data_IF_287861259603
#
_entry.id   IF_287861259603
#
_cell.length_a   1.000
_cell.length_b   1.000
_cell.length_c   1.000
_cell.angle_alpha   90.00
_cell.angle_beta   90.00
_cell.angle_gamma   90.00
#
_symmetry.space_group_name_H-M   'P 1'
#
loop_
_entity.id
_entity.type
_entity.pdbx_description
1 polymer ?
#
# COMPACT_ATOMS: atom_id res chain seq x y z
N UNK A 1 -4.14 25.58 -7.43
CA UNK A 1 -4.96 25.46 -5.85
C UNK A 1 -3.68 24.85 -4.92
N UNK A 2 -3.95 24.37 -3.75
CA UNK A 2 -2.92 23.92 -3.25
C UNK A 2 -3.10 22.36 -2.87
N UNK A 3 -2.19 21.72 -3.05
CA UNK A 3 -1.86 20.51 -2.72
C UNK A 3 -2.26 19.69 -1.68
N UNK A 4 -2.80 18.82 -1.08
CA UNK A 4 -3.95 18.24 0.13
C UNK A 4 -3.47 16.87 0.16
N UNK A 5 -2.88 16.14 -0.82
CA UNK A 5 -2.62 14.65 -1.05
C UNK A 5 -2.08 14.52 0.12
N UNK A 6 -1.22 14.71 1.08
CA UNK A 6 -0.72 13.96 2.58
C UNK A 6 -1.97 13.84 3.26
N UNK A 7 -2.36 15.65 3.56
CA UNK A 7 -3.77 15.26 4.51
C UNK A 7 -4.48 14.65 4.21
N UNK A 8 -5.14 13.92 2.79
CA UNK A 8 -5.83 12.76 2.60
C UNK A 8 -5.60 11.36 2.81
N UNK A 9 -3.80 10.92 2.65
CA UNK A 9 -3.60 10.03 2.47
C UNK A 9 -3.46 9.67 4.37
N UNK A 10 -3.16 10.98 5.10
CA UNK A 10 -3.51 11.14 6.65
C UNK A 10 -4.99 10.48 7.15
N UNK A 11 -5.53 10.75 6.54
CA UNK A 11 -7.28 10.46 7.01
C UNK A 11 -7.69 9.10 6.49
N UNK A 12 -7.06 8.63 5.29
CA UNK A 12 -7.26 7.29 4.74
C UNK A 12 -6.07 6.34 5.89
N UNK A 13 -5.30 6.43 6.50
CA UNK A 13 -4.53 5.95 7.76
C UNK A 13 -5.43 6.20 8.75
N UNK A 14 -5.71 7.20 9.29
CA UNK A 14 -6.33 7.23 10.84
C UNK A 14 -8.08 6.36 10.27
N UNK A 15 -8.76 6.64 8.83
CA UNK A 15 -9.82 5.63 9.00
C UNK A 15 -9.25 4.32 9.20
N UNK A 16 -8.23 3.65 8.64
CA UNK A 16 -8.25 2.50 8.79
C UNK A 16 -7.38 1.96 10.41
N UNK A 17 -6.95 3.17 11.20
CA UNK A 17 -6.22 2.87 12.66
C UNK A 17 -7.61 2.65 13.31
N UNK A 18 -8.76 3.59 13.04
CA UNK A 18 -10.14 3.30 13.73
C UNK A 18 -10.71 2.17 13.11
N UNK A 19 -10.82 1.77 12.13
CA UNK A 19 -11.43 0.20 11.75
C UNK A 19 -10.75 -0.96 12.59
N UNK A 20 -9.84 -0.83 12.71
CA UNK A 20 -8.71 -1.76 13.96
C UNK A 20 -8.56 -1.88 14.68
N UNK A 21 -9.10 -0.60 15.61
CA UNK A 21 -8.99 -0.79 17.02
C UNK A 21 -10.72 -0.96 17.13
N UNK A 22 -10.97 -0.49 16.39
CA UNK A 22 -13.06 -1.49 16.20
C UNK A 22 -13.15 -2.79 16.52
N UNK A 23 -12.07 -3.37 15.38
CA UNK A 23 -11.72 -4.87 15.04
C UNK A 23 -10.88 -5.66 16.48
N UNK A 24 -10.34 -4.71 17.16
CA UNK A 24 -9.63 -5.41 17.97
C UNK A 24 -7.87 -6.42 16.77
N UNK A 25 -7.95 -5.57 16.04
CA UNK A 25 -7.19 -5.57 14.92
C UNK A 25 -5.97 -5.17 14.91
N UNK A 26 -4.67 -5.53 14.39
CA UNK A 26 -3.38 -4.59 14.18
C UNK A 26 -3.65 -3.94 13.40
N UNK A 27 -2.80 -2.43 13.18
CA UNK A 27 -2.45 -1.86 12.02
C UNK A 27 -1.49 -0.80 12.65
N UNK A 28 -0.63 -1.03 11.40
CA UNK A 28 0.63 -0.17 11.15
C UNK A 28 0.70 0.45 10.03
N UNK A 29 1.37 1.80 9.30
CA UNK A 29 1.58 2.82 8.26
C UNK A 29 2.96 3.07 8.48
N UNK A 30 3.22 2.88 7.28
CA UNK A 30 5.11 3.23 6.85
C UNK A 30 4.93 4.41 5.59
N UNK A 31 5.26 5.60 6.37
CA UNK A 31 5.41 6.60 4.47
C UNK A 31 7.38 5.94 3.88
N UNK A 32 6.36 5.63 2.51
CA UNK A 32 7.87 5.66 1.52
C UNK A 32 8.41 6.97 1.25
N UNK A 33 7.97 8.28 1.78
CA UNK A 33 8.85 9.69 1.67
C UNK A 33 9.37 10.29 0.39
N UNK A 34 8.99 9.93 -0.91
CA UNK A 34 9.53 10.18 -2.05
C UNK A 34 10.37 8.99 -2.86
N UNK A 35 10.15 7.80 -2.46
CA UNK A 35 10.69 6.68 -2.88
C UNK A 35 10.15 5.85 -4.13
N UNK A 36 8.99 6.89 -4.01
CA UNK A 36 7.78 6.20 -5.18
C UNK A 36 8.29 5.99 -6.94
N UNK A 37 9.52 6.66 -6.76
CA UNK A 37 10.31 6.45 -7.92
C UNK A 37 10.79 4.66 -7.98
N UNK A 38 10.85 4.39 -6.88
CA UNK A 38 11.12 2.90 -7.00
C UNK A 38 10.04 2.03 -6.71
N UNK A 39 8.95 1.77 -5.83
CA UNK A 39 7.68 1.08 -6.16
C UNK A 39 6.38 2.01 -6.06
N UNK A 40 6.24 2.73 -6.49
CA UNK A 40 5.02 3.94 -7.38
C UNK A 40 4.19 3.44 -6.20
N UNK A 41 4.64 4.34 -4.62
CA UNK A 41 3.50 4.18 -4.00
C UNK A 41 4.09 5.32 -2.83
N UNK A 42 3.55 5.61 -2.06
CA UNK A 42 3.32 6.52 -1.12
C UNK A 42 3.31 6.13 0.19
N UNK A 43 3.06 4.78 0.30
CA UNK A 43 2.53 4.15 1.67
C UNK A 43 2.33 2.80 1.50
N UNK A 44 2.95 1.92 3.25
CA UNK A 44 2.88 0.74 3.28
C UNK A 44 2.01 0.37 4.10
N UNK A 45 0.74 0.12 4.14
CA UNK A 45 0.12 -0.22 5.43
C UNK A 45 0.06 -1.57 5.47
N UNK A 46 0.05 -2.38 6.91
CA UNK A 46 0.04 -3.66 7.20
C UNK A 46 -0.62 -4.01 8.47
N UNK A 47 -1.41 -5.02 8.65
CA UNK A 47 -1.52 -5.46 10.04
C UNK A 47 -0.55 -6.51 10.99
N UNK A 48 -0.14 -6.28 10.29
CA UNK A 48 1.68 -6.96 11.06
C UNK A 48 2.25 -8.40 9.88
N UNK A 49 0.76 -9.08 9.72
CA UNK A 49 1.09 -10.24 8.90
C UNK A 49 0.94 -10.08 7.17
N UNK A 50 0.02 -9.00 6.96
CA UNK A 50 -0.61 -8.76 5.32
C UNK A 50 -0.13 -7.51 5.22
N UNK A 51 -0.29 -7.27 3.95
CA UNK A 51 0.47 -5.89 3.73
C UNK A 51 0.04 -5.45 2.33
N UNK A 52 -0.43 -3.89 2.13
CA UNK A 52 -0.14 -3.32 0.86
C UNK A 52 0.14 -2.21 0.85
N UNK A 53 0.31 -1.96 -0.82
CA UNK A 53 0.84 -0.58 -1.05
C UNK A 53 -0.05 0.29 -1.69
N UNK A 54 -0.03 1.80 -1.31
CA UNK A 54 -0.90 2.50 -1.33
C UNK A 54 -0.26 3.74 -2.00
N UNK A 55 -0.34 4.24 -3.40
CA UNK A 55 -0.18 5.56 -3.99
C UNK A 55 -1.59 6.16 -3.90
N UNK A 56 -1.10 7.29 -3.35
CA UNK A 56 -1.94 8.46 -3.08
C UNK A 56 -2.19 9.75 -4.38
N UNK A 57 -3.52 10.31 -4.34
CA UNK A 57 -3.73 11.25 -5.18
C UNK A 57 -4.43 12.32 -4.60
N UNK A 58 -4.11 13.43 -5.00
CA UNK A 58 -5.69 14.93 -4.36
C UNK A 58 -6.73 14.83 -5.13
N UNK A 59 -6.89 14.56 -6.11
CA UNK A 59 -8.34 13.60 -6.60
C UNK A 59 -7.89 13.25 -8.17
N UNK A 60 -9.00 12.30 -8.83
CA UNK A 60 -9.21 11.82 -9.48
C UNK A 60 -8.76 12.29 -11.00
N UNK A 61 -9.38 13.57 -11.36
CA UNK A 61 -8.10 14.11 -12.49
C UNK A 61 -6.34 14.07 -11.90
N UNK A 62 -5.91 13.92 -10.31
CA UNK A 62 -4.15 13.87 -11.02
C UNK A 62 -4.25 12.21 -10.99
N UNK A 63 -4.58 11.25 -11.56
CA UNK A 63 -4.40 10.15 -11.76
C UNK A 63 -3.83 10.24 -12.88
N UNK A 64 -3.49 11.11 -13.64
CA UNK A 64 -3.24 11.66 -15.20
C UNK A 64 -1.54 12.13 -14.99
N UNK A 65 -0.93 12.51 -13.21
CA UNK A 65 0.25 12.62 -13.32
C UNK A 65 1.14 11.77 -13.22
N UNK A 66 0.24 10.53 -13.01
CA UNK A 66 1.18 9.07 -13.70
C UNK A 66 2.17 8.80 -14.55
N UNK A 67 1.70 9.73 -16.05
CA UNK A 67 2.19 10.00 -17.11
C UNK A 67 3.84 10.27 -17.03
N UNK A 68 3.79 11.31 -15.72
CA UNK A 68 5.45 11.82 -15.67
C UNK A 68 6.39 10.59 -15.24
N UNK A 69 5.72 9.45 -14.97
CA UNK A 69 6.38 8.33 -14.54
C UNK A 69 6.33 7.33 -15.87
N UNK A 70 6.36 7.49 -16.81
CA UNK A 70 5.54 6.88 -17.80
C UNK A 70 6.42 5.55 -18.34
N UNK A 71 8.00 5.98 -18.20
CA UNK A 71 9.04 4.61 -18.24
C UNK A 71 8.36 3.50 -17.61
N UNK A 72 8.77 4.23 -16.61
CA UNK A 72 8.51 3.08 -15.07
C UNK A 72 7.20 2.47 -15.44
N UNK A 73 6.50 2.98 -15.36
CA UNK A 73 4.71 2.32 -15.28
C UNK A 73 4.46 1.52 -16.48
N UNK A 74 5.37 1.84 -18.20
CA UNK A 74 5.54 1.27 -18.94
C UNK A 74 6.43 -0.31 -18.74
N UNK A 75 7.47 -0.36 -17.84
CA UNK A 75 7.97 -1.14 -17.29
C UNK A 75 6.94 -2.01 -16.26
N UNK A 76 6.57 -1.57 -15.37
CA UNK A 76 5.52 -2.20 -14.58
C UNK A 76 4.29 -3.24 -15.65
N UNK A 77 3.43 -1.96 -16.58
CA UNK A 77 2.84 -2.70 -16.96
C UNK A 77 2.79 -4.07 -17.92
N UNK A 78 4.51 -4.12 -18.35
CA UNK A 78 5.02 -5.08 -19.43
C UNK A 78 5.29 -6.26 -18.11
N UNK A 79 5.95 -6.03 -17.52
CA UNK A 79 6.07 -7.30 -16.73
C UNK A 79 5.36 -7.70 -16.10
N UNK A 80 4.20 -7.22 -15.47
CA UNK A 80 2.57 -7.87 -15.07
C UNK A 80 2.00 -8.76 -16.14
N UNK A 81 2.22 -7.87 -17.46
CA UNK A 81 1.66 -8.69 -18.73
C UNK A 81 2.51 -10.22 -19.28
N UNK A 82 3.30 -9.95 -18.64
CA UNK A 82 4.54 -11.10 -18.96
C UNK A 82 4.59 -12.07 -17.83
N UNK A 83 4.07 -11.68 -16.52
CA UNK A 83 4.02 -12.74 -15.18
C UNK A 83 2.59 -12.62 -14.86
N UNK A 84 1.64 -13.38 -14.78
CA UNK A 84 0.73 -13.59 -14.26
C UNK A 84 0.54 -14.01 -12.75
N UNK A 85 1.32 -14.58 -12.24
CA UNK A 85 2.01 -14.82 -10.53
C UNK A 85 2.02 -13.16 -10.13
N UNK A 86 2.62 -12.06 -10.43
CA UNK A 86 3.16 -11.10 -9.71
C UNK A 86 1.53 -10.36 -10.10
N UNK A 87 1.02 -10.26 -11.53
CA UNK A 87 0.11 -9.49 -11.14
C UNK A 87 -1.41 -10.00 -10.75
N UNK A 88 -1.50 -11.07 -10.49
CA UNK A 88 -2.03 -11.61 -9.27
C UNK A 88 -1.97 -11.66 -7.88
N UNK A 89 -0.59 -11.38 -7.66
CA UNK A 89 -0.44 -10.20 -5.93
C UNK A 89 -0.12 -8.86 -6.06
N UNK A 90 0.14 -8.09 -7.28
CA UNK A 90 -0.21 -6.61 -7.72
C UNK A 90 -2.00 -6.13 -7.53
N UNK A 91 -2.71 -7.33 -8.09
CA UNK A 91 -4.18 -6.63 -7.95
C UNK A 91 -4.41 -7.31 -6.10
N UNK A 92 -4.12 -7.73 -5.41
CA UNK A 92 -4.03 -8.27 -4.08
C UNK A 92 -3.59 -6.77 -3.31
N UNK A 93 -2.69 -6.31 -3.64
CA UNK A 93 -1.87 -5.76 -2.77
C UNK A 93 -1.64 -4.17 -3.03
N UNK A 94 -1.24 -3.94 -4.59
CA UNK A 94 -1.00 -2.55 -5.16
C UNK A 94 -2.06 -1.72 -5.38
N UNK A 95 -2.43 -0.91 -4.92
CA UNK A 95 -3.86 0.47 -4.61
C UNK A 95 -3.47 1.95 -4.77
N UNK A 96 -4.38 2.62 -5.83
CA UNK A 96 -4.38 4.32 -5.97
C UNK A 96 -5.27 4.41 -5.28
N UNK A 97 -5.03 5.70 -4.66
CA UNK A 97 -6.37 6.04 -3.49
C UNK A 97 -6.16 7.87 -3.71
N UNK A 98 -7.42 8.38 -3.99
CA UNK A 98 -7.60 9.93 -4.25
C UNK A 98 -9.11 10.14 -3.61
N UNK A 99 -9.24 11.43 -3.60
CA UNK A 99 -10.31 12.30 -3.06
C UNK A 99 -11.46 12.55 -4.18
N UNK A 100 -13.03 11.83 -4.40
CA UNK A 100 -13.83 12.21 -5.52
C UNK A 100 -13.76 13.78 -5.46
N UNK A 101 -14.06 14.18 -6.10
CA UNK A 101 -13.76 15.37 -6.74
C UNK A 101 -15.18 15.72 -6.41
N UNK A 102 -16.46 15.24 -6.67
CA UNK A 102 -18.07 14.88 -6.69
C UNK A 102 -18.33 14.99 -5.50
N UNK A 103 -18.20 13.70 -5.07
CA UNK A 103 -18.90 13.23 -3.22
C UNK A 103 -17.85 13.28 -2.54
N UNK A 104 -16.31 14.08 -2.52
CA UNK A 104 -15.62 14.59 -1.48
C UNK A 104 -15.24 13.10 -0.82
N UNK A 105 -15.58 11.83 -0.90
CA UNK A 105 -15.22 10.61 -0.09
C UNK A 105 -13.73 10.02 -0.81
N UNK A 106 -13.34 9.48 0.07
CA UNK A 106 -12.06 9.13 -0.18
C UNK A 106 -12.40 7.48 -0.78
N UNK A 107 -11.40 7.40 -1.97
CA UNK A 107 -12.13 6.50 -3.04
C UNK A 107 -10.73 5.85 -3.45
N UNK A 108 -10.38 3.92 -3.81
CA UNK A 108 -9.02 3.55 -4.67
C UNK A 108 -9.36 2.66 -5.63
N UNK A 109 -8.89 2.10 -5.99
CA UNK A 109 -8.82 0.87 -6.93
C UNK A 109 -7.69 0.21 -7.09
N UNK A 110 -7.25 -0.88 -7.57
CA UNK A 110 -6.52 -1.13 -8.26
C UNK A 110 -5.61 -0.87 -8.95
N UNK A 111 -4.49 0.24 -8.68
CA UNK A 111 -3.23 0.45 -9.24
C UNK A 111 -3.23 0.43 -10.86
N UNK A 112 -2.77 -1.07 -11.09
CA UNK A 112 -2.39 -1.03 -12.41
C UNK A 112 -3.92 -0.90 -13.08
N UNK A 113 -5.12 -0.97 -12.53
CA UNK A 113 -6.50 -0.86 -13.36
C UNK A 113 -6.80 0.55 -14.10
N UNK A 114 -6.32 1.38 -13.05
CA UNK A 114 -6.33 2.77 -13.50
C UNK A 114 -5.16 3.59 -14.19
N UNK A 115 -3.81 3.13 -13.56
CA UNK A 115 -2.89 3.07 -14.79
C UNK A 115 -2.74 2.57 -16.05
N UNK A 116 -2.46 1.41 -15.95
CA UNK A 116 -1.98 0.77 -17.05
C UNK A 116 -2.91 0.40 -18.21
N UNK A 117 -3.71 1.82 -18.73
CA UNK A 117 -4.41 2.09 -19.59
C UNK A 117 -3.95 2.42 -21.05
N UNK A 118 -4.28 2.11 -21.79
CA UNK A 118 -4.18 3.11 -23.30
C UNK A 118 -4.56 4.55 -22.86
N UNK A 119 -5.10 5.06 -22.28
CA UNK A 119 -5.62 6.25 -22.05
C UNK A 119 -4.08 6.93 -21.62
N UNK A 120 -3.15 5.66 -20.34
CA UNK A 120 -2.05 6.70 -19.94
C UNK A 120 -0.77 6.07 -20.70
N UNK A 121 -0.31 4.92 -21.14
CA UNK A 121 0.49 4.42 -21.86
C UNK A 121 0.13 4.14 -23.59
N UNK A 122 -1.07 4.50 -23.98
CA UNK A 122 -1.59 4.72 -25.45
C UNK A 122 -1.38 3.21 -26.11
N UNK A 123 -1.26 2.88 -27.50
CA UNK A 123 -1.15 1.81 -27.89
C UNK A 123 -0.14 0.49 -27.48
N UNK A 124 0.89 1.17 -26.75
CA UNK A 124 2.32 0.46 -26.03
C UNK A 124 1.69 0.04 -24.86
N UNK A 125 0.02 0.08 -24.13
CA UNK A 125 -0.31 -0.92 -23.23
C UNK A 125 -0.43 -2.39 -22.99
N UNK A 126 0.40 -2.76 -22.85
CA UNK A 126 0.35 -4.75 -23.11
C UNK A 126 -0.63 -5.38 -22.73
N UNK A 127 -1.05 -4.69 -21.26
CA UNK A 127 -2.47 -5.48 -20.82
C UNK A 127 -3.75 -5.07 -21.85
N UNK A 128 -4.90 -6.05 -21.42
CA UNK A 128 -6.20 -5.86 -21.63
C UNK A 128 -6.29 -4.43 -21.07
N UNK A 129 -7.40 -3.73 -22.09
CA UNK A 129 -8.09 -2.63 -21.07
C UNK A 129 -9.37 -3.47 -19.80
N UNK A 130 -8.73 -3.19 -18.50
CA UNK A 130 -9.82 -3.00 -17.28
C UNK A 130 -11.27 -3.75 -18.09
N UNK A 131 -11.43 -4.76 -17.69
CA UNK A 131 -12.83 -5.19 -17.98
C UNK A 131 -14.17 -4.18 -17.75
N UNK A 132 -14.54 -3.65 -18.94
CA UNK A 132 -15.52 -2.74 -19.57
C UNK A 132 -16.58 -2.66 -18.68
N UNK A 133 -16.71 -3.62 -17.44
CA UNK A 133 -18.07 -3.00 -16.65
C UNK A 133 -17.15 -2.60 -15.63
N UNK A 134 -16.74 -1.22 -15.27
CA UNK A 134 -16.32 -0.06 -14.82
C UNK A 134 -16.76 -0.46 -13.09
N UNK A 135 -15.96 -1.90 -12.97
CA UNK A 135 -16.31 -1.87 -10.93
C UNK A 135 -15.53 -0.40 -10.48
N UNK A 136 -16.83 0.34 -10.12
CA UNK A 136 -17.00 1.43 -9.49
C UNK A 136 -15.53 1.43 -7.95
N UNK A 137 -15.21 2.57 -7.89
CA UNK A 137 -13.68 2.38 -7.07
C UNK A 137 -14.20 2.12 -5.73
N UNK A 138 -13.28 1.31 -5.25
CA UNK A 138 -13.54 0.71 -3.90
C UNK A 138 -13.94 1.99 -2.94
N UNK A 139 -14.72 2.31 -2.44
CA UNK A 139 -15.28 3.12 -1.24
C UNK A 139 -14.07 2.60 0.15
N UNK A 140 -13.76 3.38 1.03
CA UNK A 140 -12.54 2.98 1.45
C UNK A 140 -13.28 2.21 2.77
N UNK A 141 -14.77 2.02 3.16
CA UNK A 141 -15.40 1.07 4.03
C UNK A 141 -15.02 -0.53 3.15
N UNK A 142 -15.61 -0.67 1.80
CA UNK A 142 -15.18 -2.18 1.68
C UNK A 142 -13.77 -2.17 1.32
N UNK A 143 -12.48 -1.34 1.07
CA UNK A 143 -11.66 -1.78 1.43
C UNK A 143 -11.05 -2.34 2.78
N UNK A 144 -11.72 -1.13 3.76
CA UNK A 144 -11.38 -1.77 4.95
C UNK A 144 -11.92 -2.91 5.46
N UNK A 145 -13.18 -3.39 5.40
CA UNK A 145 -13.92 -5.05 4.99
C UNK A 145 -13.07 -5.67 5.32
N UNK A 146 -12.23 -5.67 3.69
CA UNK A 146 -11.73 -6.65 3.15
C UNK A 146 -9.76 -6.48 3.83
N UNK A 147 -9.35 -5.70 3.94
CA UNK A 147 -8.31 -5.73 4.91
C UNK A 147 -7.73 -6.06 5.83
N UNK A 148 -9.31 -6.29 7.23
CA UNK A 148 -9.08 -6.64 8.36
C UNK A 148 -10.29 -7.86 7.93
N UNK A 149 -10.18 -8.42 7.16
CA UNK A 149 -11.13 -9.71 6.99
C UNK A 149 -10.63 -10.97 7.67
N UNK A 150 -11.31 -11.22 9.00
CA UNK A 150 -11.33 -12.34 9.60
C UNK A 150 -12.40 -13.41 9.20
N UNK A 151 -11.87 -15.06 9.61
CA UNK A 151 -10.22 -15.75 9.43
C UNK A 151 -9.61 -15.33 8.23
N UNK A 152 -8.42 -15.09 8.21
CA UNK A 152 -7.65 -15.14 7.32
C UNK A 152 -7.85 -15.98 6.34
N UNK A 153 -7.58 -16.09 5.12
CA UNK A 153 -6.62 -14.24 4.94
C UNK A 153 -7.32 -13.05 3.92
N UNK A 154 -7.15 -12.35 4.54
CA UNK A 154 -7.99 -10.94 4.06
C UNK A 154 -8.20 -10.76 2.36
N UNK A 155 -8.86 -10.06 2.16
CA UNK A 155 -9.31 -9.96 0.21
C UNK A 155 -8.20 -8.50 -0.19
N UNK A 156 -7.75 -7.90 0.36
CA UNK A 156 -7.19 -6.47 -0.01
C UNK A 156 -5.79 -6.69 0.60
N UNK A 157 -5.23 -7.75 1.18
CA UNK A 157 -3.91 -7.96 1.55
C UNK A 157 -2.91 -8.95 1.22
N UNK A 158 -1.51 -8.97 1.08
CA UNK A 158 -1.35 -10.38 0.84
C UNK A 158 -0.24 -10.61 1.63
N UNK A 159 0.26 -11.69 2.13
CA UNK A 159 1.14 -12.19 3.18
C UNK A 159 2.37 -11.53 3.06
N UNK A 160 2.61 -11.56 4.21
CA UNK A 160 4.20 -11.15 4.05
C UNK A 160 5.55 -11.71 3.54
N UNK A 161 5.49 -13.03 2.97
CA UNK A 161 6.29 -13.97 2.65
C UNK A 161 5.92 -12.86 0.63
N UNK A 162 4.88 -13.40 0.46
CA UNK A 162 4.47 -12.85 -0.65
C UNK A 162 4.65 -11.17 -1.37
N UNK A 163 4.69 -10.47 -0.28
CA UNK A 163 4.70 -9.09 -0.16
C UNK A 163 6.38 -9.12 -0.35
N UNK A 164 7.30 -9.20 0.54
CA UNK A 164 8.51 -9.11 0.04
C UNK A 164 8.82 -9.83 -0.93
N UNK A 165 8.07 -10.98 -1.78
CA UNK A 165 9.25 -11.30 -3.13
C UNK A 165 7.90 -10.38 -4.09
N UNK A 166 7.19 -9.94 -3.92
CA UNK A 166 6.31 -8.77 -4.72
C UNK A 166 6.92 -7.19 -4.93
N UNK A 167 7.88 -7.19 -3.57
CA UNK A 167 8.48 -5.56 -4.19
C UNK A 167 9.73 -5.81 -4.37
N UNK A 168 10.37 -7.23 -3.85
CA UNK A 168 11.59 -7.18 -4.80
C UNK A 168 11.62 -7.61 -6.80
N UNK A 169 10.28 -7.78 -6.76
CA UNK A 169 10.09 -7.82 -7.97
C UNK A 169 9.93 -6.55 -8.71
N UNK A 170 8.97 -5.77 -8.22
CA UNK A 170 8.47 -4.65 -8.14
C UNK A 170 9.87 -3.70 -8.77
N UNK A 171 10.95 -3.54 -7.72
CA UNK A 171 11.98 -2.49 -7.35
C UNK A 171 12.77 -2.84 -8.70
N UNK A 172 13.16 -3.90 -8.71
CA UNK A 172 13.55 -4.85 -10.04
C UNK A 172 13.58 -4.84 -11.63
N UNK A 173 11.92 -4.92 -11.62
CA UNK A 173 11.21 -4.58 -12.70
C UNK A 173 10.81 -2.97 -12.83
N UNK A 174 11.03 -2.26 -12.04
CA UNK A 174 10.67 -0.46 -12.52
C UNK A 174 11.65 -0.32 -12.15
N UNK A 175 12.99 -0.04 -11.70
CA UNK A 175 14.05 0.69 -12.15
C UNK A 175 15.53 0.26 -12.09
N UNK A 176 15.06 -1.66 -12.43
CA UNK A 176 16.43 -2.50 -12.52
C UNK A 176 17.47 -2.32 -10.91
N UNK A 177 16.99 -1.69 -9.62
CA UNK A 177 17.31 -1.71 -8.50
C UNK A 177 16.90 -2.91 -7.60
N UNK A 178 17.46 -3.23 -6.24
CA UNK A 178 17.26 -4.28 -5.34
C UNK A 178 16.58 -3.48 -4.54
N UNK A 179 15.72 -4.46 -3.75
CA UNK A 179 14.41 -4.15 -2.76
C UNK A 179 15.17 -3.68 -1.55
N UNK A 180 16.80 -4.37 -0.98
CA UNK A 180 17.21 -3.73 0.05
C UNK A 180 17.13 -2.30 -0.02
N UNK A 181 16.93 -1.54 -1.16
CA UNK A 181 17.16 0.01 -1.13
C UNK A 181 15.51 0.86 -1.12
N UNK A 182 14.77 0.09 -0.43
CA UNK A 182 13.23 0.72 0.19
C UNK A 182 13.36 0.54 1.91
N UNK A 183 14.10 2.01 2.27
CA UNK A 183 13.97 2.41 3.58
C UNK A 183 12.92 3.21 3.99
N UNK A 184 12.49 2.70 4.77
CA UNK A 184 11.12 3.51 5.71
C UNK A 184 11.28 4.21 6.96
N UNK A 185 10.48 4.71 7.51
CA UNK A 185 10.49 5.54 9.24
C UNK A 185 9.47 4.70 10.04
N UNK A 186 9.88 4.13 10.87
CA UNK A 186 8.95 3.15 12.06
C UNK A 186 8.61 4.39 12.93
N UNK A 187 7.82 4.17 13.73
CA UNK A 187 7.96 4.55 14.85
C UNK A 187 7.91 3.22 16.08
N UNK A 188 9.30 3.57 17.29
CA UNK A 188 8.91 2.60 18.53
C UNK A 188 8.77 3.63 19.70
N UNK A 189 8.65 2.97 20.71
CA UNK A 189 8.45 3.66 22.28
C UNK A 189 9.28 3.41 23.16
N UNK A 190 10.42 4.30 23.86
CA UNK A 190 11.59 3.74 24.80
C UNK A 190 10.64 3.44 26.23
N UNK A 191 11.65 3.42 26.94
CA UNK A 191 11.42 3.00 28.11
C UNK A 191 9.88 3.53 29.19
N UNK A 192 10.20 4.68 28.82
CA UNK A 192 9.51 5.86 29.48
C UNK A 192 8.57 6.12 28.44
N UNK A 193 8.12 5.50 27.53
CA UNK A 193 6.73 5.26 27.02
C UNK A 193 6.58 6.61 25.88
N UNK A 194 7.99 7.46 25.67
CA UNK A 194 8.02 8.52 24.61
C UNK A 194 8.26 7.78 23.17
N UNK A 195 7.23 8.60 22.14
CA UNK A 195 7.33 8.28 20.40
C UNK A 195 8.95 8.20 20.14
N UNK A 196 9.72 7.56 19.43
CA UNK A 196 10.79 7.31 19.20
C UNK A 196 10.77 7.45 17.55
N UNK A 197 11.37 7.97 16.65
CA UNK A 197 10.89 7.60 15.02
C UNK A 197 12.64 6.95 15.29
N UNK A 198 12.59 6.12 13.72
CA UNK A 198 13.55 5.12 13.76
C UNK A 198 13.85 4.80 12.36
N UNK A 199 14.81 4.89 11.60
CA UNK A 199 15.26 4.47 10.31
C UNK A 199 15.16 3.05 10.32
N UNK A 200 14.22 2.53 9.22
CA UNK A 200 14.55 1.20 8.73
C UNK A 200 14.81 0.96 7.47
N UNK A 201 16.14 0.73 6.95
CA UNK A 201 16.77 0.61 5.42
C UNK A 201 16.40 -0.60 5.20
N UNK A 202 15.17 -1.29 5.60
CA UNK A 202 15.05 -2.39 4.46
C UNK A 202 13.27 -2.61 5.07
N UNK A 203 12.67 -3.63 4.50
CA UNK A 203 11.92 -4.26 5.05
C UNK A 203 11.95 -5.03 5.83
N UNK A 204 13.17 -6.06 5.42
CA UNK A 204 13.17 -7.34 7.18
C UNK A 204 13.36 -6.19 7.79
N UNK A 205 13.70 -5.36 8.22
CA UNK A 205 13.93 -4.39 9.36
C UNK A 205 12.22 -3.97 10.09
N UNK A 206 11.70 -3.52 8.97
CA UNK A 206 10.41 -3.40 9.50
C UNK A 206 9.53 -4.62 9.73
N UNK A 207 9.77 -5.82 9.34
CA UNK A 207 9.37 -7.06 9.83
C UNK A 207 9.78 -7.80 11.30
N UNK A 208 11.11 -7.18 11.75
CA UNK A 208 11.49 -7.34 13.30
C UNK A 208 10.92 -6.40 13.79
N UNK A 209 10.71 -4.84 13.82
CA UNK A 209 9.59 -4.08 14.13
C UNK A 209 8.67 -4.48 14.87
N UNK A 210 7.73 -5.51 13.70
CA UNK A 210 6.34 -5.36 13.57
C UNK A 210 6.50 -6.94 14.76
N UNK A 211 7.37 -7.44 14.90
CA UNK A 211 7.66 -8.99 15.74
C UNK A 211 8.04 -8.40 16.98
N UNK A 212 8.76 -7.67 17.25
CA UNK A 212 8.76 -6.85 18.27
C UNK A 212 7.24 -6.32 19.28
N UNK A 213 6.98 -5.41 18.28
CA UNK A 213 5.73 -5.16 18.68
C UNK A 213 4.35 -6.30 19.09
N UNK A 214 4.71 -7.29 18.35
CA UNK A 214 3.85 -8.72 18.81
C UNK A 214 3.96 -9.29 20.04
N UNK A 215 5.54 -9.14 20.33
CA UNK A 215 5.82 -9.88 21.17
C UNK A 215 5.72 -9.07 22.79
N UNK A 216 5.44 -7.60 22.47
CA UNK A 216 5.34 -6.94 23.39
C UNK A 216 3.66 -6.76 24.43
N UNK A 217 3.04 -6.92 23.03
CA UNK A 217 1.27 -7.04 23.42
C UNK A 217 1.19 -7.88 23.73
N UNK A 218 1.36 -9.81 23.65
CA UNK A 218 1.48 -10.82 24.19
C UNK A 218 2.03 -10.41 25.87
N UNK A 219 3.02 -10.50 25.84
CA UNK A 219 3.83 -10.02 27.43
C UNK A 219 3.15 -9.26 28.32
N UNK A 220 1.72 -7.94 28.14
CA UNK A 220 1.00 -7.24 28.63
C UNK A 220 -0.41 -8.13 29.03
N UNK A 221 -0.40 -8.53 27.90
CA UNK A 221 -1.92 -9.27 28.15
C UNK A 221 -1.73 -11.08 28.58
N UNK A 222 -0.72 -11.30 29.16
CA UNK A 222 -0.21 -12.13 29.76
C UNK A 222 -0.31 -12.11 31.69
N UNK A 223 0.19 -10.79 31.90
CA UNK A 223 0.22 -9.79 32.76
C UNK A 223 -1.10 -10.02 34.23
N UNK A 224 -2.26 -10.15 33.27
CA UNK A 224 -3.29 -9.73 33.98
C UNK A 224 -4.37 -11.16 34.34
N UNK A 225 -3.95 -12.10 35.27
CA UNK A 225 -4.21 -13.27 35.00
C UNK A 225 -3.43 -13.51 36.13
N UNK A 226 -4.77 -14.05 37.80
CA UNK A 226 -4.73 -13.86 39.06
C UNK A 226 -3.83 -15.43 39.62
#
# INVERSE_FOLDING_TARGET
>A
MANHEKSYLQHFGDHLRDQANQRGANFERFDLDGQDYKVLADLIFTNYDYFVLVEGKNSEMELGTERRKAERVSRLCSGLAANPAMLALHDACHFIAWRNSKSTKLELDVYRKQICTTAMLGTACPLPPPDSSTAEPFKLRKFSDGFFHMPPPPTFAIHRADFEEYVRWLVTTVTAGDSSEVELVGRKYDADGDAMAIALPSLALVYELLDEHRNNLQRSSGMDGP
#
